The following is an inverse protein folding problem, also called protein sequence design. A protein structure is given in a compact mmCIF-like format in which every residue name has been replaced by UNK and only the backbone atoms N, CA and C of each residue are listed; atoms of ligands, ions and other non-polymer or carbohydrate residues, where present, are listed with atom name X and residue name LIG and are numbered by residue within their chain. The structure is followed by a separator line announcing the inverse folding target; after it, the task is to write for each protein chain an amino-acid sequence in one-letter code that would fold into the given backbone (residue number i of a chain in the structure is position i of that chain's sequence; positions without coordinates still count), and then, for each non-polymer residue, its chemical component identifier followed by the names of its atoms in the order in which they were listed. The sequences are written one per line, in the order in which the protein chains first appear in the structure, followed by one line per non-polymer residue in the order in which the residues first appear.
data_IF_466958861363
#
_entry.id   IF_466958861363
#
_cell.length_a   1.000
_cell.length_b   1.000
_cell.length_c   1.000
_cell.angle_alpha   90.00
_cell.angle_beta   90.00
_cell.angle_gamma   90.00
#
_symmetry.space_group_name_H-M   'P 1'
#
loop_
_entity.id
_entity.type
_entity.pdbx_description
1 polymer ?
#
# COMPACT_ATOMS: atom_id res chain seq x y z
N UNK A 1 14.38 19.26 7.49
CA UNK A 1 12.96 19.24 5.96
C UNK A 1 13.77 18.20 5.51
N UNK A 2 12.94 17.50 4.69
CA UNK A 2 13.15 16.80 3.85
C UNK A 2 13.49 18.10 2.31
N UNK A 3 14.49 17.43 1.72
CA UNK A 3 14.61 17.89 0.57
C UNK A 3 14.16 17.08 -0.81
N UNK A 4 13.23 17.80 -1.37
CA UNK A 4 12.56 16.95 -2.48
C UNK A 4 12.66 17.36 -3.55
N UNK A 5 13.69 18.14 -3.85
CA UNK A 5 14.49 18.19 -4.93
C UNK A 5 16.01 17.78 -5.27
N UNK A 6 16.33 17.26 -3.96
CA UNK A 6 17.57 16.34 -4.22
C UNK A 6 16.86 14.81 -3.89
N UNK A 7 15.78 14.52 -3.44
CA UNK A 7 15.36 13.30 -4.06
C UNK A 7 14.79 13.03 -5.42
N UNK A 8 14.25 14.16 -5.92
CA UNK A 8 14.05 14.05 -7.39
C UNK A 8 15.10 14.09 -8.16
N UNK A 9 16.64 14.58 -7.86
CA UNK A 9 17.60 14.42 -8.49
C UNK A 9 17.99 13.06 -8.59
N UNK A 10 18.38 12.20 -7.20
CA UNK A 10 18.40 11.05 -6.81
C UNK A 10 17.65 10.52 -7.52
N UNK A 11 16.25 9.96 -8.21
CA UNK A 11 15.51 9.37 -8.54
C UNK A 11 15.89 9.68 -10.43
N UNK A 12 15.94 10.25 -10.67
CA UNK A 12 16.40 10.92 -12.01
C UNK A 12 18.09 10.02 -12.25
N UNK A 13 18.95 10.62 -11.45
CA UNK A 13 20.17 9.81 -11.62
C UNK A 13 20.57 8.05 -11.69
N UNK A 14 19.63 7.73 -10.56
CA UNK A 14 19.69 6.27 -10.33
C UNK A 14 18.53 5.49 -11.06
N UNK A 15 17.07 5.90 -10.72
CA UNK A 15 16.07 5.10 -11.74
C UNK A 15 16.25 4.70 -13.17
N UNK A 16 15.43 3.77 -13.04
CA UNK A 16 15.48 2.82 -14.30
C UNK A 16 14.66 3.94 -15.24
N UNK A 17 14.14 3.10 -16.26
CA UNK A 17 12.51 4.13 -16.97
C UNK A 17 11.25 4.08 -16.64
N UNK A 18 11.13 2.67 -15.90
CA UNK A 18 9.71 2.70 -15.59
C UNK A 18 10.09 3.74 -14.13
N UNK A 19 10.54 4.04 -13.23
CA UNK A 19 11.12 4.84 -12.06
C UNK A 19 10.95 5.84 -12.78
N UNK A 20 11.69 6.92 -13.42
CA UNK A 20 11.14 8.07 -14.21
C UNK A 20 10.47 8.42 -14.75
N UNK A 21 8.92 6.96 -15.30
CA UNK A 21 7.61 7.32 -15.57
C UNK A 21 7.04 7.36 -14.17
N UNK A 22 7.37 7.10 -12.70
CA UNK A 22 6.57 7.15 -12.10
C UNK A 22 6.66 8.33 -11.17
N UNK A 23 8.14 9.11 -11.54
CA UNK A 23 8.13 10.01 -10.78
C UNK A 23 7.34 11.16 -12.00
N UNK A 24 7.75 10.87 -12.77
CA UNK A 24 7.26 12.04 -13.50
C UNK A 24 5.42 12.25 -13.63
N UNK A 25 4.27 10.79 -13.39
CA UNK A 25 3.66 11.03 -12.92
C UNK A 25 3.36 11.78 -11.39
N UNK A 26 4.30 10.89 -10.71
CA UNK A 26 3.88 11.99 -9.51
C UNK A 26 4.11 13.47 -9.58
N UNK A 27 4.53 14.02 -10.24
CA UNK A 27 5.12 15.01 -9.98
C UNK A 27 4.05 16.18 -10.68
N UNK A 28 3.49 15.91 -11.86
CA UNK A 28 2.77 16.77 -12.95
C UNK A 28 1.38 15.59 -13.59
N UNK A 29 1.45 14.49 -13.32
CA UNK A 29 -0.03 13.57 -13.61
C UNK A 29 0.89 13.17 -15.23
N UNK A 30 1.93 13.30 -15.41
CA UNK A 30 1.93 13.13 -17.10
C UNK A 30 2.19 11.24 -16.79
N UNK A 31 0.94 11.06 -18.38
CA UNK A 31 0.95 9.56 -18.51
C UNK A 31 2.01 9.12 -19.10
N UNK A 32 2.06 7.69 -18.02
CA UNK A 32 3.55 7.05 -18.93
C UNK A 32 3.25 6.75 -19.80
N UNK A 33 4.58 6.33 -20.91
CA UNK A 33 4.38 5.77 -22.11
C UNK A 33 3.46 4.09 -22.35
N UNK A 34 3.09 3.61 -23.43
CA UNK A 34 2.14 2.68 -23.48
C UNK A 34 2.62 1.26 -23.04
N UNK A 35 3.85 1.11 -23.43
CA UNK A 35 4.81 -0.10 -23.26
C UNK A 35 4.99 -0.24 -21.97
N UNK A 36 5.65 1.01 -20.91
CA UNK A 36 6.02 0.59 -20.20
C UNK A 36 4.33 0.58 -18.66
N UNK A 37 3.42 0.64 -19.06
CA UNK A 37 1.78 0.32 -18.66
C UNK A 37 2.04 -0.74 -18.95
N UNK A 38 1.97 -1.64 -20.28
CA UNK A 38 1.70 -2.87 -20.78
C UNK A 38 3.02 -3.85 -20.03
N UNK A 39 4.21 -3.51 -19.95
CA UNK A 39 5.28 -4.43 -18.80
C UNK A 39 4.91 -4.36 -17.66
N UNK A 40 4.19 -3.36 -16.92
CA UNK A 40 4.10 -3.03 -15.61
C UNK A 40 2.71 -4.47 -15.32
N UNK A 41 1.91 -4.74 -16.43
CA UNK A 41 0.64 -5.40 -16.51
C UNK A 41 1.16 -6.64 -16.55
N UNK A 42 2.70 -7.22 -17.27
CA UNK A 42 2.63 -8.44 -17.69
C UNK A 42 2.38 -9.41 -16.49
N UNK A 43 2.32 -10.99 -16.72
CA UNK A 43 2.18 -11.71 -15.82
C UNK A 43 1.21 -12.03 -15.04
N UNK A 44 -0.39 -11.25 -15.35
CA UNK A 44 -1.24 -10.98 -14.65
C UNK A 44 -1.91 -12.80 -15.12
N UNK A 45 -2.58 -13.59 -14.08
CA UNK A 45 -3.08 -14.63 -13.68
C UNK A 45 -4.87 -14.87 -14.67
N UNK A 46 -5.10 -15.67 -15.42
CA UNK A 46 -6.58 -15.76 -16.50
C UNK A 46 -7.56 -15.49 -15.57
N UNK A 47 -7.28 -15.59 -14.21
CA UNK A 47 -8.52 -15.21 -12.84
C UNK A 47 -8.21 -13.34 -12.34
N UNK A 48 -7.19 -13.18 -12.38
CA UNK A 48 -7.08 -11.48 -12.66
C UNK A 48 -6.30 -11.06 -11.79
N UNK A 49 -5.68 -12.25 -10.71
CA UNK A 49 -4.49 -11.61 -9.97
C UNK A 49 -3.22 -11.82 -10.18
N UNK A 50 -1.95 -11.39 -9.79
CA UNK A 50 -0.89 -11.78 -10.12
C UNK A 50 -0.08 -12.67 -9.10
N UNK A 51 0.49 -13.79 -9.96
CA UNK A 51 1.30 -14.64 -9.00
C UNK A 51 2.47 -14.04 -8.42
N UNK A 52 2.84 -14.63 -7.14
CA UNK A 52 4.32 -14.74 -6.56
C UNK A 52 5.13 -15.14 -7.15
N UNK A 53 6.37 -14.29 -7.24
CA UNK A 53 7.39 -14.58 -7.99
C UNK A 53 8.35 -16.49 -7.22
N UNK A 54 7.69 -16.46 -6.14
CA UNK A 54 8.08 -17.77 -5.40
C UNK A 54 6.74 -18.75 -5.53
N UNK A 55 5.75 -18.43 -6.62
CA UNK A 55 4.55 -19.63 -6.34
C UNK A 55 4.43 -20.22 -7.62
N UNK A 56 4.58 -19.96 -8.76
CA UNK A 56 4.30 -20.28 -10.00
C UNK A 56 3.36 -19.23 -10.91
N UNK A 57 2.54 -19.94 -11.35
CA UNK A 57 1.50 -19.39 -12.15
C UNK A 57 -0.08 -19.26 -11.22
N UNK A 58 0.40 -19.22 -9.74
CA UNK A 58 -0.78 -19.10 -9.21
C UNK A 58 -0.53 -18.15 -8.32
N UNK A 59 -2.11 -16.95 -8.46
CA UNK A 59 -2.46 -16.13 -8.44
C UNK A 59 -2.45 -15.76 -6.69
N UNK A 60 -1.29 -14.34 -6.00
CA UNK A 60 -1.38 -14.10 -4.57
C UNK A 60 -1.97 -12.97 -4.48
N UNK A 61 -2.39 -13.20 -2.89
CA UNK A 61 -2.95 -11.84 -2.46
C UNK A 61 -1.72 -10.56 -2.67
N UNK A 62 -0.85 -11.09 -1.80
CA UNK A 62 0.39 -10.47 -1.48
C UNK A 62 1.00 -9.75 -2.67
N UNK A 63 1.63 -10.59 -3.90
CA UNK A 63 1.87 -10.37 -5.58
C UNK A 63 0.86 -8.81 -5.74
N UNK A 64 -0.12 -9.35 -5.40
CA UNK A 64 -1.06 -8.55 -6.51
C UNK A 64 -1.07 -7.32 -5.97
N UNK A 65 -1.04 -7.47 -4.55
CA UNK A 65 -1.42 -5.89 -3.71
C UNK A 65 -0.07 -5.21 -4.16
N UNK A 66 1.22 -5.66 -3.94
CA UNK A 66 2.46 -5.23 -4.48
C UNK A 66 2.32 -4.56 -5.96
N UNK A 67 1.77 -5.48 -7.10
CA UNK A 67 1.69 -4.88 -8.15
C UNK A 67 0.56 -3.87 -8.53
N UNK A 68 -0.42 -3.74 -7.52
CA UNK A 68 -0.97 -2.62 -7.29
C UNK A 68 -0.80 -1.21 -7.00
N UNK A 69 0.31 -1.17 -6.25
CA UNK A 69 0.77 -0.38 -5.53
C UNK A 69 2.12 0.33 -7.03
N UNK A 70 2.42 -0.36 -7.65
CA UNK A 70 3.50 0.09 -8.52
C UNK A 70 2.51 0.21 -9.74
N UNK A 71 1.13 0.37 -9.78
CA UNK A 71 -0.13 0.52 -10.81
C UNK A 71 -0.03 1.85 -10.23
N UNK A 72 -0.35 2.50 -8.91
CA UNK A 72 -0.76 3.55 -8.68
C UNK A 72 -0.10 4.40 -8.46
N UNK A 73 1.73 4.40 -8.70
CA UNK A 73 2.52 5.30 -9.01
C UNK A 73 2.74 5.29 -10.62
N UNK A 74 1.75 4.52 -11.25
CA UNK A 74 1.93 5.16 -12.87
C UNK A 74 0.36 5.69 -13.25
N UNK A 75 -0.63 5.71 -11.72
CA UNK A 75 -1.66 6.43 -12.32
C UNK A 75 -2.45 5.13 -13.06
N UNK A 76 -2.17 4.20 -13.10
CA UNK A 76 -2.76 3.06 -13.48
C UNK A 76 -4.01 2.29 -13.12
N UNK A 77 -4.40 2.38 -12.01
CA UNK A 77 -5.59 1.87 -11.02
C UNK A 77 -6.90 2.41 -11.86
N UNK A 78 -6.91 2.67 -13.02
CA UNK A 78 -7.91 3.00 -13.67
C UNK A 78 -8.06 2.05 -15.06
N UNK A 79 -7.02 1.34 -14.80
CA UNK A 79 -6.99 0.46 -16.39
C UNK A 79 -7.61 -1.10 -16.09
N UNK A 80 -7.90 -1.50 -17.64
CA UNK A 80 -8.38 -2.98 -16.87
C UNK A 80 -7.92 -4.23 -16.17
N UNK A 81 -6.51 -4.04 -16.20
CA UNK A 81 -5.72 -4.89 -15.48
C UNK A 81 -5.46 -4.72 -14.53
N UNK A 82 -5.62 -3.70 -13.64
CA UNK A 82 -6.26 -3.34 -12.30
C UNK A 82 -7.36 -3.26 -11.56
N UNK A 83 -8.24 -2.83 -12.68
CA UNK A 83 -9.78 -3.38 -12.53
C UNK A 83 -9.93 -4.97 -12.04
N UNK A 84 -9.18 -5.80 -12.98
CA UNK A 84 -9.66 -7.02 -12.97
C UNK A 84 -8.78 -7.86 -11.63
N UNK A 85 -8.08 -6.98 -11.25
CA UNK A 85 -7.21 -7.50 -9.68
C UNK A 85 -8.14 -7.30 -8.42
N UNK A 86 -8.38 -5.83 -8.61
CA UNK A 86 -8.97 -5.63 -7.61
C UNK A 86 -10.47 -6.49 -7.87
N UNK A 87 -11.36 -6.74 -8.79
CA UNK A 87 -12.08 -7.91 -8.67
C UNK A 87 -11.66 -8.73 -7.89
N UNK A 88 -10.92 -9.63 -8.80
CA UNK A 88 -10.53 -10.77 -8.12
C UNK A 88 -9.91 -10.58 -6.15
N UNK A 89 -9.52 -9.69 -6.01
CA UNK A 89 -9.07 -9.46 -4.63
C UNK A 89 -10.25 -9.81 -3.88
N UNK A 90 -11.54 -8.73 -4.15
CA UNK A 90 -13.33 -8.68 -3.82
C UNK A 90 -13.55 -9.98 -3.41
N UNK A 91 -13.39 -10.75 -4.92
CA UNK A 91 -13.84 -12.09 -4.83
C UNK A 91 -13.33 -13.18 -3.92
N UNK A 92 -11.73 -13.00 -3.61
CA UNK A 92 -11.15 -13.45 -3.11
C UNK A 92 -11.43 -13.85 -1.28
N UNK A 93 -11.82 -12.70 -0.90
CA UNK A 93 -12.65 -12.58 0.42
C UNK A 93 -13.59 -13.88 0.90
N UNK A 94 -12.73 -14.36 2.45
CA UNK A 94 -13.54 -15.29 3.16
C UNK A 94 -14.94 -15.35 3.86
N UNK A 95 -15.42 -15.94 3.80
CA UNK A 95 -16.97 -15.43 5.08
C UNK A 95 -16.72 -14.73 5.97
N UNK A 96 -14.87 -14.88 6.45
CA UNK A 96 -15.06 -14.22 8.44
C UNK A 96 -14.61 -12.69 7.98
N UNK A 97 -14.14 -12.58 6.28
CA UNK A 97 -13.70 -11.37 6.27
C UNK A 97 -12.54 -11.33 6.06
N UNK A 98 -11.58 -12.40 5.98
CA UNK A 98 -10.06 -11.98 5.93
C UNK A 98 -9.97 -12.70 4.52
N UNK A 99 -8.57 -12.44 4.20
CA UNK A 99 -7.73 -12.96 3.27
C UNK A 99 -6.58 -13.78 3.60
N UNK A 100 -6.53 -14.47 2.73
CA UNK A 100 -5.18 -15.54 3.07
C UNK A 100 -4.77 -15.79 1.41
N UNK A 101 -3.55 -16.03 1.63
CA UNK A 101 -3.00 -17.08 0.30
C UNK A 101 -3.40 -18.20 0.30
N UNK A 102 -3.23 -18.74 -0.94
CA UNK A 102 -3.53 -20.05 -1.46
C UNK A 102 -3.24 -21.02 -0.49
N UNK A 103 -3.67 -22.08 -0.11
CA UNK A 103 -3.14 -23.30 0.98
C UNK A 103 -1.71 -24.03 -0.04
N UNK A 104 -1.81 -24.24 -0.78
CA UNK A 104 -0.74 -24.78 -1.92
C UNK A 104 0.84 -23.95 -1.94
N UNK A 105 0.34 -22.47 -1.11
CA UNK A 105 1.73 -21.81 -1.18
C UNK A 105 2.66 -21.98 0.14
N UNK A 106 1.93 -22.51 0.74
CA UNK A 106 2.35 -22.80 2.42
C UNK A 106 3.86 -23.11 2.40
N UNK A 107 4.45 -24.47 1.25
CA UNK A 107 5.64 -24.61 1.15
C UNK A 107 6.94 -23.54 0.46
N UNK A 108 6.27 -22.45 0.17
CA UNK A 108 7.00 -21.52 -0.81
C UNK A 108 7.00 -19.49 -0.15
N UNK A 109 5.36 -19.37 0.52
CA UNK A 109 5.15 -18.53 0.99
C UNK A 109 6.34 -17.90 2.34
N UNK A 110 6.34 -16.47 2.57
CA UNK A 110 7.27 -15.53 3.35
C UNK A 110 6.62 -15.59 4.55
N UNK A 111 6.84 -15.47 5.38
CA UNK A 111 6.05 -15.06 6.98
C UNK A 111 5.01 -14.51 6.76
N UNK A 112 4.52 -12.78 6.36
CA UNK A 112 3.95 -12.48 6.18
C UNK A 112 3.10 -12.92 5.16
N UNK A 113 2.89 -13.55 4.04
CA UNK A 113 2.15 -14.70 3.50
C UNK A 113 1.76 -15.84 3.56
N UNK A 114 2.46 -16.41 4.58
CA UNK A 114 2.18 -18.09 4.98
C UNK A 114 0.40 -18.18 5.85
N UNK A 115 -0.39 -19.33 4.62
CA UNK A 115 -1.38 -19.69 4.57
C UNK A 115 -1.43 -20.27 5.62
N UNK A 116 -2.84 -19.85 6.66
CA UNK A 116 -3.20 -20.25 7.81
C UNK A 116 -2.60 -19.60 9.19
N UNK A 117 -1.36 -18.47 9.06
CA UNK A 117 -0.81 -18.23 9.98
C UNK A 117 -1.66 -16.60 9.94
N UNK A 118 -1.72 -16.33 11.19
CA UNK A 118 -3.00 -15.65 12.21
C UNK A 118 -2.62 -14.44 11.96
N UNK A 119 -0.99 -13.85 11.97
CA UNK A 119 -0.17 -13.34 11.98
C UNK A 119 -0.59 -12.44 10.49
N UNK A 120 -0.28 -13.16 9.26
CA UNK A 120 -0.05 -12.82 8.08
C UNK A 120 -1.17 -12.80 6.94
N UNK A 121 -2.12 -13.36 7.76
CA UNK A 121 -3.91 -13.42 7.45
C UNK A 121 -4.32 -12.20 8.24
N UNK A 122 -3.76 -11.46 8.95
CA UNK A 122 -4.69 -10.23 9.13
C UNK A 122 -3.79 -9.07 8.33
N UNK A 123 -2.06 -9.13 8.23
CA UNK A 123 -1.72 -8.35 7.20
C UNK A 123 -1.90 -8.58 6.05
N UNK A 124 -2.28 -9.88 5.35
CA UNK A 124 -3.03 -9.78 4.03
C UNK A 124 -4.36 -9.31 4.22
N UNK A 125 -5.50 -9.16 5.57
CA UNK A 125 -6.61 -8.61 5.24
C UNK A 125 -6.42 -7.13 5.09
N UNK A 126 -5.85 -6.52 5.87
CA UNK A 126 -5.48 -5.07 5.95
C UNK A 126 -4.80 -4.44 4.30
N UNK A 127 -3.90 -5.64 4.06
CA UNK A 127 -3.37 -4.92 2.63
C UNK A 127 -3.75 -5.24 1.38
N UNK A 128 -5.23 -6.08 1.04
CA UNK A 128 -6.37 -6.05 0.45
C UNK A 128 -7.34 -5.37 0.58
N UNK A 129 -7.79 -4.96 1.83
CA UNK A 129 -8.60 -4.01 2.36
C UNK A 129 -7.89 -2.61 2.18
N UNK A 130 -6.97 -2.39 1.96
CA UNK A 130 -5.94 -1.04 1.42
C UNK A 130 -6.52 -0.87 0.17
N UNK A 131 -6.18 -1.50 -0.32
CA UNK A 131 -6.54 -1.19 -2.12
C UNK A 131 -7.92 -1.22 -2.45
N UNK A 132 -8.54 -2.08 -2.05
CA UNK A 132 -9.81 -1.91 -2.36
C UNK A 132 -10.61 -0.61 -1.89
N UNK A 133 -10.28 -0.06 -0.74
CA UNK A 133 -10.43 1.18 0.11
C UNK A 133 -9.47 2.18 -1.19
N UNK A 134 -8.26 2.03 -1.52
CA UNK A 134 -7.97 2.80 -2.46
C UNK A 134 -8.87 3.09 -3.89
N UNK A 135 -9.29 2.04 -4.16
CA UNK A 135 -10.16 1.79 -5.46
C UNK A 135 -11.35 2.42 -5.26
N UNK A 136 -12.22 2.08 -4.23
CA UNK A 136 -13.25 2.59 -4.30
C UNK A 136 -13.54 4.01 -3.86
N UNK A 137 -12.60 4.74 -3.17
CA UNK A 137 -12.02 6.22 -3.01
C UNK A 137 -11.76 6.74 -3.94
N UNK A 138 -11.13 6.10 -5.18
CA UNK A 138 -10.87 6.80 -6.49
C UNK A 138 -12.20 6.49 -7.41
N UNK A 139 -13.14 5.55 -7.62
CA UNK A 139 -14.16 5.60 -8.36
C UNK A 139 -14.98 6.32 -8.07
N UNK A 140 -15.09 7.17 -6.47
CA UNK A 140 -15.75 8.50 -6.00
C UNK A 140 -15.80 9.68 -7.11
N UNK A 141 -14.57 9.38 -8.07
CA UNK A 141 -14.18 10.49 -8.98
C UNK A 141 -14.72 10.03 -10.10
N UNK A 142 -15.48 8.94 -10.68
CA UNK A 142 -15.92 8.60 -11.76
C UNK A 142 -17.80 8.60 -12.27
N UNK A 143 -18.02 9.10 -11.33
CA UNK A 143 -19.76 9.88 -11.13
C UNK A 143 -20.39 10.22 -10.00
N UNK A 144 -21.36 11.04 -9.77
CA UNK A 144 -22.07 12.13 -9.27
C UNK A 144 -23.19 10.81 -8.38
N UNK A 145 -23.39 9.60 -8.90
CA UNK A 145 -24.43 8.93 -8.11
C UNK A 145 -24.11 7.50 -6.89
N UNK A 146 -22.64 7.02 -6.85
CA UNK A 146 -22.44 6.08 -6.01
C UNK A 146 -21.84 7.16 -5.17
N UNK A 147 -22.84 6.56 -3.85
CA UNK A 147 -22.61 6.99 -2.40
C UNK A 147 -22.23 6.68 -1.53
N UNK A 148 -21.78 5.06 -1.61
CA UNK A 148 -21.66 3.98 -1.10
C UNK A 148 -20.17 4.23 -0.19
N UNK A 149 -19.38 4.48 1.16
CA UNK A 149 -17.98 4.67 1.50
C UNK A 149 -17.53 3.03 1.28
N UNK A 150 -16.54 3.24 0.21
CA UNK A 150 -15.62 2.44 -0.59
C UNK A 150 -16.69 2.12 -2.03
N UNK A 151 -17.35 2.93 -2.08
CA UNK A 151 -18.11 2.61 -3.73
C UNK A 151 -18.47 0.92 -3.88
N UNK A 152 -17.66 0.63 -5.11
CA UNK A 152 -17.97 -0.87 -5.47
C UNK A 152 -17.62 -1.98 -4.44
N UNK A 153 -16.60 -1.40 -3.56
CA UNK A 153 -15.97 -2.31 -3.00
C UNK A 153 -16.82 -2.48 -1.43
N UNK A 154 -17.31 -1.80 -1.17
CA UNK A 154 -18.03 -0.99 -0.23
C UNK A 154 -18.05 -2.35 1.16
N UNK A 155 -18.62 -3.11 1.14
CA UNK A 155 -19.42 -4.88 1.92
C UNK A 155 -18.12 -5.10 2.17
N UNK A 156 -17.49 -5.50 1.20
CA UNK A 156 -16.15 -6.01 1.06
C UNK A 156 -14.95 -5.51 2.06
N UNK A 157 -14.82 -4.19 2.05
CA UNK A 157 -14.26 -3.33 2.79
C UNK A 157 -14.84 -3.00 4.11
N UNK A 158 -15.31 -3.24 4.20
CA UNK A 158 -16.32 -3.03 5.81
C UNK A 158 -16.18 -4.53 6.44
N UNK A 159 -16.19 -6.02 5.88
CA UNK A 159 -15.85 -6.92 6.29
C UNK A 159 -14.21 -7.07 6.84
N UNK A 160 -13.31 -6.22 5.83
CA UNK A 160 -12.24 -6.36 6.46
C UNK A 160 -12.09 -5.28 7.36
N UNK A 161 -12.66 -4.45 7.51
CA UNK A 161 -12.81 -3.34 9.03
C UNK A 161 -12.80 -3.74 10.26
N UNK A 162 -14.08 -4.57 9.79
CA UNK A 162 -14.11 -5.30 11.21
C UNK A 162 -13.77 -6.35 11.62
N UNK A 163 -13.11 -7.16 10.87
CA UNK A 163 -11.81 -8.46 11.21
C UNK A 163 -10.84 -7.54 12.12
N UNK A 164 -10.61 -6.43 11.55
CA UNK A 164 -8.82 -5.47 12.15
C UNK A 164 -9.37 -4.91 13.27
N UNK A 165 -10.27 -4.36 13.15
CA UNK A 165 -10.56 -3.48 14.55
C UNK A 165 -10.86 -4.99 15.91
N UNK A 166 -11.54 -6.02 15.57
CA UNK A 166 -11.85 -6.88 16.46
C UNK A 166 -10.70 -7.67 16.61
N UNK A 167 -9.75 -7.09 16.15
CA UNK A 167 -8.07 -8.05 16.00
C UNK A 167 -7.51 -7.06 17.09
N UNK A 168 -7.60 -6.25 17.64
CA UNK A 168 -6.67 -4.82 17.77
C UNK A 168 -7.18 -5.40 19.70
N UNK A 169 -5.67 -5.17 20.12
CA UNK A 169 -5.93 -5.14 21.53
C UNK A 169 -6.51 -3.38 22.42
N UNK A 170 -6.59 -3.70 23.64
CA UNK A 170 -7.18 -2.44 24.20
C UNK A 170 -6.13 -1.67 24.70
N UNK A 171 -4.74 -1.81 24.09
CA UNK A 171 -3.89 -0.86 24.27
C UNK A 171 -3.66 -0.11 22.76
N UNK A 172 -4.84 -0.46 21.38
CA UNK A 172 -4.68 0.16 20.29
C UNK A 172 -3.03 -0.99 19.53
N UNK A 173 -2.58 -1.67 20.11
CA UNK A 173 -1.30 -2.28 19.42
C UNK A 173 -2.61 -3.66 18.59
N UNK A 174 -1.71 -4.22 17.62
CA UNK A 174 -2.23 -5.06 16.51
C UNK A 174 -1.45 -6.80 16.72
N UNK A 175 -2.12 -7.72 16.65
CA UNK A 175 -1.10 -9.14 16.62
C UNK A 175 -0.42 -9.49 14.90
N UNK A 176 0.17 -8.39 14.60
CA UNK A 176 0.53 -8.55 13.22
C UNK A 176 1.93 -7.96 12.95
N UNK A 177 2.38 -8.08 12.09
CA UNK A 177 3.86 -7.21 11.26
C UNK A 177 3.51 -5.74 11.62
N UNK A 178 4.15 -5.03 11.80
CA UNK A 178 4.28 -3.24 11.10
C UNK A 178 3.89 -2.72 10.58
N UNK A 179 3.24 -3.34 9.31
CA UNK A 179 3.27 -2.93 7.94
C UNK A 179 1.45 -3.26 8.23
N UNK A 180 0.80 -4.06 9.12
CA UNK A 180 -0.90 -4.03 8.67
C UNK A 180 -1.19 -3.09 9.74
N UNK A 181 -0.96 -2.67 11.03
CA UNK A 181 -1.08 -1.35 11.31
C UNK A 181 -1.60 0.32 10.46
N UNK A 182 -0.69 0.66 9.87
CA UNK A 182 -0.74 1.96 9.13
C UNK A 182 -1.59 0.99 7.51
N UNK A 183 -2.01 0.49 7.04
CA UNK A 183 -2.63 -0.09 6.09
C UNK A 183 -4.42 -0.41 6.69
N UNK A 184 -4.19 -1.42 8.15
CA UNK A 184 -5.31 -0.92 8.71
C UNK A 184 -5.81 0.17 9.08
N UNK A 185 -5.09 0.84 9.59
CA UNK A 185 -5.38 2.46 10.25
C UNK A 185 -5.96 3.19 9.12
N UNK A 186 -5.52 3.09 7.76
CA UNK A 186 -5.74 3.73 6.58
C UNK A 186 -7.16 3.11 6.09
N UNK A 187 -7.37 1.88 6.36
CA UNK A 187 -8.97 0.72 5.97
C UNK A 187 -9.86 1.61 7.11
N UNK A 188 -9.75 1.76 8.71
CA UNK A 188 -10.68 2.21 9.50
C UNK A 188 -10.81 3.09 9.32
N UNK A 189 -10.03 4.20 9.16
CA UNK A 189 -9.91 5.71 8.49
C UNK A 189 -10.99 6.48 7.95
N UNK A 190 -11.22 5.13 6.73
CA UNK A 190 -11.97 5.01 5.44
C UNK A 190 -13.12 4.69 5.44
N UNK A 191 -13.24 4.09 6.86
CA UNK A 191 -14.75 3.37 7.05
C UNK A 191 -14.87 3.86 7.95
N UNK A 192 -14.97 5.36 8.45
CA UNK A 192 -15.42 6.43 9.82
C UNK A 192 -15.25 5.58 10.68
N UNK A 193 -14.14 4.48 11.15
CA UNK A 193 -13.90 4.02 12.22
C UNK A 193 -12.72 4.86 13.05
N UNK A 194 -12.99 6.26 12.85
CA UNK A 194 -12.12 6.96 13.79
C UNK A 194 -11.27 7.16 14.89
N UNK A 195 -11.96 6.24 15.64
CA UNK A 195 -11.48 6.03 16.48
C UNK A 195 -10.53 4.94 17.08
N UNK A 196 -11.05 4.07 16.27
CA UNK A 196 -9.57 2.65 16.36
C UNK A 196 -8.77 3.36 15.56
N UNK A 197 -8.75 3.91 14.38
CA UNK A 197 -7.65 4.56 13.77
C UNK A 197 -6.90 5.03 14.71
N UNK A 198 -7.26 5.82 15.35
CA UNK A 198 -6.84 6.91 16.20
C UNK A 198 -5.35 6.52 17.21
N UNK A 199 -6.16 5.16 17.33
CA UNK A 199 -5.54 4.43 18.25
C UNK A 199 -4.25 3.80 17.88
N UNK A 200 -4.02 2.51 16.61
CA UNK A 200 -3.05 3.02 16.02
C UNK A 200 -1.92 4.39 15.52
N UNK A 201 -2.87 5.01 15.27
CA UNK A 201 -1.91 6.32 14.94
C UNK A 201 -1.21 6.12 16.16
N UNK A 202 -1.63 6.93 17.09
CA UNK A 202 -0.86 6.70 18.43
C UNK A 202 0.62 5.50 18.78
N UNK A 203 -0.11 4.40 18.63
CA UNK A 203 1.09 3.56 19.11
C UNK A 203 2.09 3.96 17.70
N UNK A 204 1.70 4.18 16.20
CA UNK A 204 3.21 4.68 15.63
C UNK A 204 3.34 5.49 15.19
N UNK A 205 3.12 6.89 16.27
CA UNK A 205 3.60 7.90 16.37
C UNK A 205 4.75 7.79 17.77
N UNK A 206 4.43 7.14 18.32
CA UNK A 206 5.77 6.49 19.25
C UNK A 206 6.82 5.58 18.99
N UNK A 207 6.74 4.63 17.73
CA UNK A 207 7.70 3.73 17.19
C UNK A 207 8.33 4.54 16.04
N UNK A 208 7.64 5.81 15.25
CA UNK A 208 8.16 5.88 14.22
C UNK A 208 9.28 6.57 14.39
N UNK A 209 10.42 6.63 15.27
CA UNK A 209 11.34 7.63 15.65
C UNK A 209 12.28 6.29 15.47
N UNK A 210 12.00 5.02 15.85
CA UNK A 210 12.93 3.99 15.31
C UNK A 210 13.01 2.90 14.29
N UNK A 211 11.24 3.47 13.37
CA UNK A 211 11.58 2.75 11.89
C UNK A 211 12.12 2.99 11.16
N UNK A 212 12.64 2.33 9.89
CA UNK A 212 13.84 2.12 8.79
C UNK A 212 12.88 3.35 7.96
N UNK A 213 13.61 3.68 7.03
CA UNK A 213 13.29 4.77 6.36
C UNK A 213 12.14 4.42 5.29
N UNK A 214 12.37 2.94 4.35
CA UNK A 214 11.24 2.05 4.12
C UNK A 214 10.13 1.99 5.15
N UNK A 215 9.99 1.65 5.88
CA UNK A 215 8.84 1.42 6.36
C UNK A 215 8.12 3.09 6.83
N UNK A 216 8.65 4.18 7.30
CA UNK A 216 8.26 5.08 7.33
C UNK A 216 7.75 5.70 5.97
N UNK A 217 8.41 5.42 5.08
CA UNK A 217 8.37 5.98 3.48
C UNK A 217 6.66 5.15 3.02
N UNK A 218 6.42 3.81 3.21
CA UNK A 218 5.16 3.13 2.88
C UNK A 218 4.01 3.46 3.57
N UNK A 219 4.46 3.65 5.35
CA UNK A 219 3.30 4.13 6.15
C UNK A 219 2.73 5.54 5.57
N UNK A 220 3.68 6.35 5.37
CA UNK A 220 3.14 7.89 4.99
C UNK A 220 2.55 7.90 3.99
N UNK A 221 2.94 7.17 2.73
CA UNK A 221 2.47 7.37 1.58
C UNK A 221 0.94 6.72 1.26
N UNK A 222 1.05 5.51 2.40
CA UNK A 222 -0.70 5.18 2.35
C UNK A 222 -1.49 5.80 3.00
N UNK A 223 -1.14 6.35 4.15
CA UNK A 223 -1.86 7.00 4.65
C UNK A 223 -2.31 8.36 4.11
N UNK A 224 -1.35 9.06 3.48
CA UNK A 224 -1.69 10.28 2.60
C UNK A 224 -2.23 9.60 1.18
N UNK A 225 -2.52 8.65 0.86
CA UNK A 225 -3.13 7.91 -0.11
C UNK A 225 -4.59 7.98 0.14
N UNK A 226 -5.11 7.74 1.09
CA UNK A 226 -6.38 7.92 1.52
C UNK A 226 -6.52 8.99 2.17
N UNK A 227 -5.86 10.26 2.15
CA UNK A 227 -6.53 11.28 2.39
C UNK A 227 -6.24 11.82 3.93
N UNK A 228 -5.40 11.30 4.46
CA UNK A 228 -5.03 11.79 5.70
C UNK A 228 -4.57 12.98 5.86
N UNK A 229 -4.61 13.95 6.68
CA UNK A 229 -4.12 15.33 6.65
C UNK A 229 -2.36 15.32 7.10
N UNK A 230 -1.96 16.28 5.72
CA UNK A 230 -0.59 16.78 6.24
C UNK A 230 0.18 17.08 7.50
N UNK A 231 -1.03 17.61 8.59
CA UNK A 231 -1.22 18.37 9.78
C UNK A 231 -1.21 17.34 10.53
N UNK A 232 -1.77 16.07 10.46
CA UNK A 232 -1.93 14.64 11.03
C UNK A 232 -0.21 14.87 12.20
N UNK A 233 -0.62 13.92 13.39
CA UNK A 233 0.51 14.20 14.47
C UNK A 233 1.64 13.20 14.10
N UNK A 234 0.94 12.27 13.09
CA UNK A 234 1.98 10.49 12.95
C UNK A 234 2.29 11.28 11.99
N UNK A 235 1.88 12.14 10.69
CA UNK A 235 2.59 12.50 9.55
C UNK A 235 3.68 13.67 9.65
N UNK A 236 3.49 14.68 10.68
CA UNK A 236 4.04 15.50 10.98
C UNK A 236 5.68 14.32 11.61
N UNK A 237 5.59 13.50 12.37
CA UNK A 237 6.49 12.77 12.98
C UNK A 237 7.31 12.08 12.04
N UNK A 238 6.90 11.26 11.00
CA UNK A 238 7.09 10.80 9.81
C UNK A 238 7.64 11.79 9.22
N UNK A 239 7.77 13.13 8.60
CA UNK A 239 8.33 13.65 8.01
C UNK A 239 9.29 14.28 8.55
N UNK A 240 9.66 14.68 9.86
CA UNK A 240 10.73 14.54 10.70
C UNK A 240 11.97 13.74 11.13
N UNK A 241 11.25 12.28 10.72
CA UNK A 241 11.86 10.86 10.32
C UNK A 241 12.64 11.22 9.12
N UNK A 242 12.36 10.76 8.14
CA UNK A 242 12.43 11.06 6.60
C UNK A 242 13.37 12.28 6.75
N UNK A 243 12.98 13.41 7.51
CA UNK A 243 14.15 14.47 7.37
C UNK A 243 15.57 13.87 7.80
N UNK A 244 16.17 13.71 9.39
CA UNK A 244 16.70 12.68 9.66
C UNK A 244 17.34 11.42 8.73
N UNK A 245 16.61 10.61 8.23
CA UNK A 245 17.17 9.72 7.15
C UNK A 245 17.35 9.65 6.19
N UNK A 246 17.09 10.98 5.40
CA UNK A 246 17.31 11.57 3.61
C UNK A 246 18.96 11.38 3.66
N UNK A 247 19.68 10.59 2.78
CA UNK A 247 20.86 11.08 2.69
C UNK A 247 21.43 11.87 2.16
N UNK A 248 22.72 12.21 1.72
CA UNK A 248 23.28 13.63 1.57
C UNK A 248 22.90 13.43 -0.12
N UNK A 249 22.83 12.27 -0.97
CA UNK A 249 22.58 12.52 -2.74
C UNK A 249 21.05 12.23 -2.61
N UNK A 250 20.08 12.70 -1.29
CA UNK A 250 18.93 13.02 -1.67
C UNK A 250 18.21 11.43 -1.05
N UNK A 251 18.66 10.57 -1.48
CA UNK A 251 18.48 9.38 -1.24
C UNK A 251 17.64 8.72 -0.33
N UNK A 252 16.73 7.83 0.52
CA UNK A 252 16.40 6.84 1.25
C UNK A 252 17.46 5.48 1.16
N UNK A 253 17.90 5.07 2.31
CA UNK A 253 17.98 3.70 2.20
C UNK A 253 16.61 2.52 1.90
N UNK A 254 16.77 1.22 1.42
CA UNK A 254 15.93 0.22 1.03
C UNK A 254 16.01 -0.85 2.55
N UNK A 255 14.85 -1.72 2.81
CA UNK A 255 15.18 -2.59 3.72
C UNK A 255 15.41 -4.09 2.70
N UNK A 256 15.39 -3.77 2.20
CA UNK A 256 15.40 -4.77 0.53
C UNK A 256 16.93 -4.40 -0.55
N UNK A 257 17.76 -3.70 0.32
CA UNK A 257 18.56 -3.12 -0.32
C UNK A 257 18.56 -2.40 -1.86
N UNK A 258 20.24 -1.57 -1.79
CA UNK A 258 20.26 0.01 -2.67
C UNK A 258 19.75 -0.24 -3.53
N UNK A 259 19.20 -1.57 -4.47
CA UNK A 259 18.79 -1.66 -5.91
C UNK A 259 17.24 -1.39 -5.69
N UNK A 260 17.12 -0.87 -4.11
CA UNK A 260 15.54 -0.71 -4.25
C UNK A 260 15.36 0.74 -3.66
N UNK A 261 16.45 1.32 -3.29
CA UNK A 261 16.65 2.61 -3.12
C UNK A 261 15.78 3.91 -3.48
N UNK A 262 15.85 3.57 -4.89
CA UNK A 262 14.92 4.91 -5.67
C UNK A 262 13.38 4.18 -5.15
N UNK A 263 13.15 2.78 -5.11
CA UNK A 263 11.50 3.07 -5.14
C UNK A 263 11.19 3.30 -3.54
N UNK A 264 11.91 3.37 -2.32
CA UNK A 264 11.78 3.72 -1.33
C UNK A 264 11.95 5.22 -1.60
N UNK A 265 12.23 6.03 -2.10
CA UNK A 265 12.92 7.60 -2.84
C UNK A 265 11.32 8.01 -3.28
N UNK A 266 10.64 6.88 -4.29
CA UNK A 266 9.63 7.85 -4.63
C UNK A 266 8.49 7.31 -4.01
N UNK A 267 8.89 6.93 -3.08
CA UNK A 267 7.42 6.46 -2.06
C UNK A 267 7.52 7.72 -0.83
N UNK A 268 9.12 8.07 -0.86
CA UNK A 268 9.19 9.40 0.40
C UNK A 268 8.31 10.34 -0.52
N UNK A 269 8.51 10.64 -1.99
CA UNK A 269 8.15 11.82 -2.75
C UNK A 269 6.87 11.54 -2.93
N UNK A 270 6.17 10.45 -2.60
CA UNK A 270 4.57 10.06 -2.86
C UNK A 270 3.98 10.60 -1.72
N UNK A 271 4.75 10.21 -0.71
CA UNK A 271 4.36 10.56 1.10
C UNK A 271 4.25 12.28 1.16
N UNK A 272 4.72 13.32 0.37
CA UNK A 272 4.27 14.45 0.24
C UNK A 272 3.85 14.96 -0.93
N UNK A 273 3.11 14.31 -1.55
CA UNK A 273 2.19 15.14 -2.14
C UNK A 273 0.55 14.95 -1.75
#
# INVERSE_FOLDING_TARGET
MVDLDAAIGFVVAHGDAVDRARLSWLRVGAPPQPAILDDAEVGQAADGGWPAIWGGDMASVDATCFRLAELDDLGALGRPAARRALDWLATRQRPDGTWEEDPSLSGWAPPWATPGDPEATLYLTANAGFWLTVAGHDARAAGPFDQRVGGVYAGVVQGAAHVFAAAMHSDGTWPSFLAAGWLGAAVLYRQEMYYESARIQVVLTDRVRDMTPSDVTAMASALRRVGLSADDTLLSAASRRLAQTQRSDGGWASDDGEAFDVHTTLAAIRAFR
#
